data_IF_234654835548
#
_entry.id   IF_234654835548
#
_cell.length_a   1.000
_cell.length_b   1.000
_cell.length_c   1.000
_cell.angle_alpha   90.00
_cell.angle_beta   90.00
_cell.angle_gamma   90.00
#
_symmetry.space_group_name_H-M   'P 1'
#
loop_
_entity.id
_entity.type
_entity.pdbx_description
1 polymer ?
#
# COMPACT_ATOMS: atom_id res chain seq x y z
N UNK A 1 15.14 -55.56 66.97
CA UNK A 1 14.21 -55.99 65.93
C UNK A 1 14.26 -54.15 65.33
N UNK A 2 15.58 -53.92 64.36
CA UNK A 2 15.63 -52.59 63.97
C UNK A 2 16.05 -53.35 62.25
N UNK A 3 17.33 -54.02 62.12
CA UNK A 3 17.98 -54.21 61.02
C UNK A 3 17.49 -54.34 59.77
N UNK A 4 16.34 -54.89 59.30
CA UNK A 4 15.60 -54.62 58.49
C UNK A 4 15.09 -52.91 57.89
N UNK A 5 14.63 -52.59 59.49
CA UNK A 5 14.59 -51.18 58.37
C UNK A 5 15.86 -50.30 58.71
N UNK A 6 16.65 -50.63 58.94
CA UNK A 6 18.18 -50.08 58.68
C UNK A 6 18.41 -50.30 56.89
N UNK A 7 18.09 -51.37 56.77
CA UNK A 7 18.33 -51.63 55.13
C UNK A 7 17.24 -51.84 53.96
N UNK A 8 16.28 -51.54 54.51
CA UNK A 8 15.47 -50.55 53.73
C UNK A 8 15.19 -49.30 53.40
N UNK A 9 15.89 -49.05 54.96
CA UNK A 9 16.59 -47.28 54.58
C UNK A 9 17.64 -46.75 53.64
N UNK A 10 18.39 -47.61 53.50
CA UNK A 10 19.73 -47.33 52.91
C UNK A 10 20.04 -48.00 51.40
N UNK A 11 18.81 -48.74 50.36
CA UNK A 11 18.63 -49.24 49.81
C UNK A 11 17.36 -47.87 49.18
N UNK A 12 16.39 -47.47 49.93
CA UNK A 12 15.51 -46.20 49.40
C UNK A 12 16.66 -45.07 49.46
N UNK A 13 17.95 -44.83 50.19
CA UNK A 13 18.78 -43.29 50.12
C UNK A 13 19.76 -43.70 48.65
N UNK A 14 19.90 -45.28 48.10
CA UNK A 14 20.51 -45.24 47.11
C UNK A 14 19.72 -45.42 45.70
N UNK A 15 18.38 -46.00 45.84
CA UNK A 15 17.56 -45.75 44.65
C UNK A 15 17.36 -44.08 44.51
N UNK A 16 17.08 -43.67 45.81
CA UNK A 16 16.65 -42.03 45.87
C UNK A 16 18.09 -41.62 45.12
N UNK A 17 19.26 -41.26 45.26
CA UNK A 17 20.52 -41.12 45.16
C UNK A 17 20.63 -41.15 43.61
N UNK A 18 20.90 -42.72 43.19
CA UNK A 18 20.65 -42.71 41.51
C UNK A 18 19.46 -42.27 40.70
N UNK A 19 18.35 -41.87 41.00
CA UNK A 19 17.32 -41.65 40.64
C UNK A 19 17.74 -40.20 40.12
N UNK A 20 18.06 -39.56 41.28
CA UNK A 20 18.37 -37.72 41.63
C UNK A 20 19.46 -37.74 40.46
N UNK A 21 20.34 -38.26 39.92
CA UNK A 21 21.77 -38.14 39.50
C UNK A 21 20.84 -38.48 37.77
N UNK A 22 20.13 -39.42 37.61
CA UNK A 22 19.57 -39.42 36.26
C UNK A 22 19.14 -38.70 35.67
N UNK A 23 18.20 -37.77 36.70
CA UNK A 23 17.56 -36.79 36.06
C UNK A 23 17.49 -35.60 36.43
N UNK A 24 18.96 -35.30 35.72
CA UNK A 24 19.08 -34.00 35.26
C UNK A 24 20.18 -34.26 33.68
N UNK A 25 19.58 -34.37 32.98
CA UNK A 25 20.14 -34.51 31.34
C UNK A 25 19.92 -32.85 31.03
N UNK A 26 20.61 -31.90 32.04
CA UNK A 26 21.22 -30.57 31.58
C UNK A 26 22.02 -30.67 30.10
N UNK A 27 20.88 -30.98 29.17
CA UNK A 27 22.10 -31.30 27.64
C UNK A 27 20.98 -30.28 26.54
N UNK A 28 19.40 -30.32 27.24
CA UNK A 28 19.02 -29.48 25.92
C UNK A 28 18.57 -28.13 25.86
N UNK A 29 19.02 -27.71 26.82
CA UNK A 29 18.75 -26.01 27.62
C UNK A 29 19.89 -24.76 26.05
N UNK A 30 21.59 -25.46 25.91
CA UNK A 30 22.13 -24.80 25.59
C UNK A 30 22.32 -24.92 23.96
N UNK A 31 21.39 -25.95 23.82
CA UNK A 31 21.46 -26.05 22.11
C UNK A 31 20.24 -25.20 21.39
N UNK A 32 19.04 -25.05 22.52
CA UNK A 32 18.17 -24.05 21.95
C UNK A 32 18.80 -22.30 22.00
N UNK A 33 19.75 -22.08 22.62
CA UNK A 33 19.76 -20.76 22.43
C UNK A 33 21.28 -20.07 21.18
N UNK A 34 21.49 -21.50 21.08
CA UNK A 34 22.43 -21.50 19.56
C UNK A 34 22.01 -21.19 18.36
N UNK A 35 20.54 -21.73 18.08
CA UNK A 35 19.56 -22.31 17.02
C UNK A 35 18.69 -21.15 17.10
N UNK A 36 17.91 -21.22 18.34
CA UNK A 36 17.24 -19.02 18.06
C UNK A 36 17.42 -18.23 17.67
N UNK A 37 18.90 -18.03 17.93
CA UNK A 37 19.63 -16.60 17.15
C UNK A 37 19.26 -16.47 15.83
N UNK A 38 19.93 -17.85 15.49
CA UNK A 38 20.03 -18.13 13.67
C UNK A 38 17.81 -17.84 13.40
N UNK A 39 17.01 -18.35 14.11
CA UNK A 39 15.90 -18.58 13.60
C UNK A 39 15.43 -17.29 13.84
N UNK A 40 15.72 -16.24 14.74
CA UNK A 40 15.63 -14.68 15.16
C UNK A 40 16.18 -13.64 14.05
N UNK A 41 17.30 -14.37 13.78
CA UNK A 41 18.02 -13.59 12.48
C UNK A 41 17.26 -13.75 11.00
N UNK A 42 16.43 -15.23 10.64
CA UNK A 42 15.97 -15.25 9.65
C UNK A 42 14.47 -14.91 9.39
N UNK A 43 13.45 -14.71 10.95
CA UNK A 43 12.40 -13.83 10.64
C UNK A 43 12.85 -12.75 10.80
N UNK A 44 13.87 -11.60 11.59
CA UNK A 44 13.81 -10.37 10.94
C UNK A 44 13.97 -10.09 9.54
N UNK A 45 14.74 -11.25 9.33
CA UNK A 45 15.24 -11.08 7.59
C UNK A 45 13.86 -10.89 6.65
N UNK A 46 13.40 -12.21 7.12
CA UNK A 46 11.75 -12.17 6.22
C UNK A 46 10.77 -10.93 6.61
N UNK A 47 10.58 -10.09 8.04
CA UNK A 47 9.79 -9.50 8.06
C UNK A 47 9.92 -7.89 7.54
N UNK A 48 11.24 -7.93 7.31
CA UNK A 48 11.77 -6.79 6.36
C UNK A 48 11.34 -6.76 5.07
N UNK A 49 11.12 -7.73 4.26
CA UNK A 49 10.30 -8.27 3.00
C UNK A 49 8.17 -7.47 3.39
N UNK A 50 7.97 -7.47 4.06
CA UNK A 50 6.49 -7.11 4.21
C UNK A 50 6.66 -5.66 4.73
N UNK A 51 7.53 -4.55 4.41
CA UNK A 51 7.50 -3.02 4.52
C UNK A 51 7.46 -2.93 3.31
N UNK A 52 7.71 -3.55 2.26
CA UNK A 52 8.02 -2.44 1.36
C UNK A 52 6.89 -2.80 0.12
N UNK A 53 5.32 -2.52 0.43
CA UNK A 53 4.42 -2.25 -0.69
C UNK A 53 3.44 -0.57 -0.40
N UNK A 54 4.71 0.28 -0.48
CA UNK A 54 4.24 1.81 -0.56
C UNK A 54 4.82 2.38 -2.38
N UNK A 55 4.26 1.87 -2.95
CA UNK A 55 4.41 2.35 -4.50
C UNK A 55 2.91 2.63 -4.44
N UNK A 56 2.17 3.29 -3.97
CA UNK A 56 0.99 3.50 -4.65
C UNK A 56 1.01 4.90 -5.97
N UNK A 57 1.23 4.15 -7.15
CA UNK A 57 1.36 4.24 -8.48
C UNK A 57 0.22 5.93 -8.41
N UNK A 58 0.23 7.05 -8.14
CA UNK A 58 -1.10 7.79 -8.29
C UNK A 58 -0.80 8.69 -9.34
N UNK A 59 -1.57 7.74 -10.15
CA UNK A 59 -2.27 8.42 -11.60
C UNK A 59 -1.66 8.87 -12.32
N UNK A 60 -0.62 8.88 -13.08
CA UNK A 60 0.79 9.05 -13.93
C UNK A 60 0.81 9.08 -15.13
N UNK A 61 -0.09 9.37 -16.60
CA UNK A 61 0.01 8.58 -17.40
C UNK A 61 1.56 9.23 -18.24
N UNK A 62 2.25 8.15 -18.66
CA UNK A 62 3.80 8.28 -19.04
C UNK A 62 3.39 9.15 -20.32
N UNK A 63 2.32 8.97 -20.95
CA UNK A 63 2.02 8.98 -22.43
C UNK A 63 0.73 10.09 -22.39
N UNK A 64 0.23 11.17 -23.44
CA UNK A 64 -0.88 11.62 -23.32
C UNK A 64 -1.52 11.09 -24.23
N UNK A 65 -2.61 10.33 -23.45
CA UNK A 65 -3.84 9.69 -24.72
C UNK A 65 -3.74 10.76 -25.70
N UNK A 66 -4.08 9.65 -27.02
CA UNK A 66 -4.28 10.80 -28.32
C UNK A 66 -5.94 11.31 -28.19
N UNK A 67 -5.99 12.71 -28.21
CA UNK A 67 -7.54 13.36 -27.97
C UNK A 67 -7.59 12.89 -29.62
N UNK A 68 -8.89 11.99 -29.20
CA UNK A 68 -9.74 11.50 -30.39
C UNK A 68 -10.72 13.02 -30.61
N UNK A 69 -10.14 13.57 -31.34
CA UNK A 69 -11.40 14.95 -31.84
C UNK A 69 -12.81 14.60 -32.35
N UNK A 70 -13.92 14.69 -31.45
CA UNK A 70 -15.49 14.38 -31.57
C UNK A 70 -16.35 15.30 -32.37
N UNK A 71 -16.74 15.10 -33.27
CA UNK A 71 -17.30 16.09 -33.88
C UNK A 71 -18.55 16.93 -33.31
N UNK A 72 -18.18 18.31 -33.27
CA UNK A 72 -18.80 19.19 -32.48
C UNK A 72 -20.33 19.65 -32.87
N UNK A 73 -21.44 19.18 -32.15
CA UNK A 73 -22.43 19.21 -32.48
C UNK A 73 -23.31 20.49 -32.75
N UNK A 74 -24.23 20.52 -33.51
CA UNK A 74 -24.64 21.94 -34.12
C UNK A 74 -25.27 22.75 -32.67
N UNK A 75 -24.41 23.87 -32.66
CA UNK A 75 -24.50 25.18 -31.63
C UNK A 75 -26.22 25.20 -31.05
N UNK A 76 -26.43 25.36 -29.94
CA UNK A 76 -28.36 24.72 -29.74
C UNK A 76 -28.80 26.32 -29.51
N UNK A 77 -28.07 27.45 -29.71
CA UNK A 77 -28.13 29.01 -29.76
C UNK A 77 -26.77 29.88 -29.42
N UNK A 78 -26.87 31.01 -29.69
CA UNK A 78 -25.82 32.43 -30.12
C UNK A 78 -25.34 32.87 -28.59
N UNK A 79 -25.71 32.01 -27.62
CA UNK A 79 -25.93 32.24 -26.49
C UNK A 79 -24.87 31.21 -25.32
N UNK A 80 -24.77 30.17 -26.12
CA UNK A 80 -23.65 29.16 -25.86
C UNK A 80 -22.23 29.44 -26.79
N UNK A 81 -21.35 29.22 -25.30
CA UNK A 81 -19.94 28.84 -25.97
C UNK A 81 -19.80 27.67 -25.76
N UNK A 82 -18.69 26.75 -26.71
CA UNK A 82 -18.08 25.80 -26.64
C UNK A 82 -17.19 25.52 -25.85
N UNK A 83 -17.09 24.58 -24.76
CA UNK A 83 -16.30 24.09 -24.07
C UNK A 83 -16.01 22.91 -24.50
N UNK A 84 -14.30 22.85 -24.84
CA UNK A 84 -13.72 21.69 -25.24
C UNK A 84 -13.83 21.05 -24.07
N UNK A 85 -13.63 19.67 -24.72
CA UNK A 85 -13.30 17.96 -24.02
C UNK A 85 -12.32 17.94 -22.83
N UNK A 86 -13.10 17.95 -21.48
CA UNK A 86 -12.24 17.70 -20.62
C UNK A 86 -11.71 15.95 -20.31
N UNK A 87 -10.58 15.65 -19.72
CA UNK A 87 -10.22 14.59 -19.49
C UNK A 87 -10.29 14.39 -17.79
N UNK A 88 -11.27 13.24 -17.32
CA UNK A 88 -11.37 12.76 -15.80
C UNK A 88 -10.31 11.36 -15.44
N UNK A 89 -10.11 11.47 -14.39
CA UNK A 89 -9.08 10.67 -13.84
C UNK A 89 -10.36 9.25 -13.56
N UNK A 90 -10.10 7.90 -13.80
CA UNK A 90 -10.81 6.89 -13.76
C UNK A 90 -10.08 6.51 -12.54
N UNK A 91 -10.39 6.24 -11.55
CA UNK A 91 -10.74 5.23 -10.26
C UNK A 91 -10.32 3.72 -10.49
N UNK A 92 -10.88 3.54 -11.47
CA UNK A 92 -11.40 2.17 -11.58
C UNK A 92 -9.68 1.60 -12.68
N UNK A 93 -9.77 1.84 -13.56
CA UNK A 93 -8.64 1.88 -14.77
C UNK A 93 -7.47 2.64 -14.59
N UNK A 94 -7.33 3.65 -13.80
CA UNK A 94 -5.89 4.46 -13.43
C UNK A 94 -5.77 4.95 -14.24
N UNK A 95 -6.41 5.58 -15.17
CA UNK A 95 -5.89 6.28 -16.55
C UNK A 95 -6.79 7.65 -16.83
N UNK A 96 -6.43 8.56 -17.55
CA UNK A 96 -7.07 9.45 -18.01
C UNK A 96 -8.19 8.83 -18.61
N UNK A 97 -9.28 9.54 -18.81
CA UNK A 97 -10.65 8.90 -19.40
C UNK A 97 -11.16 10.41 -20.28
N UNK A 98 -11.02 10.64 -21.51
CA UNK A 98 -11.53 11.57 -22.33
C UNK A 98 -13.00 11.67 -22.30
N UNK A 99 -13.81 13.09 -22.28
CA UNK A 99 -15.24 13.37 -22.13
C UNK A 99 -15.38 14.43 -23.15
N UNK A 100 -16.27 14.16 -23.95
CA UNK A 100 -16.70 14.86 -24.93
C UNK A 100 -17.13 16.44 -24.31
N UNK A 101 -16.56 17.54 -25.56
CA UNK A 101 -16.88 18.43 -25.13
C UNK A 101 -18.59 18.90 -25.18
N UNK A 102 -18.74 20.21 -24.79
CA UNK A 102 -20.70 20.21 -24.40
C UNK A 102 -20.63 22.08 -24.81
N UNK A 103 -21.85 22.23 -25.40
CA UNK A 103 -22.06 23.78 -25.34
C UNK A 103 -22.74 24.42 -23.59
N UNK A 104 -22.31 25.39 -23.14
CA UNK A 104 -22.71 26.00 -21.80
C UNK A 104 -22.70 27.45 -22.44
N UNK A 105 -23.57 27.74 -21.59
CA UNK A 105 -24.12 29.21 -21.21
C UNK A 105 -23.26 30.09 -20.39
N UNK A 106 -22.65 31.32 -21.13
CA UNK A 106 -21.61 31.31 -20.29
C UNK A 106 -22.25 32.72 -19.02
N UNK A 107 -21.43 33.01 -17.94
CA UNK A 107 -22.23 33.54 -16.54
C UNK A 107 -21.31 34.96 -17.06
N UNK A 108 -22.91 35.93 -16.63
CA UNK A 108 -22.19 37.47 -16.58
C UNK A 108 -20.99 37.57 -16.00
N UNK A 109 -19.61 38.42 -16.23
CA UNK A 109 -18.65 38.96 -15.85
C UNK A 109 -17.87 37.46 -15.42
N UNK A 110 -17.64 36.09 -16.29
CA UNK A 110 -16.89 34.98 -16.32
C UNK A 110 -16.67 34.89 -17.55
N UNK A 111 -15.24 34.29 -17.58
CA UNK A 111 -14.89 33.51 -18.48
C UNK A 111 -14.21 32.43 -18.49
N UNK A 112 -14.42 31.28 -19.63
CA UNK A 112 -14.01 29.91 -19.45
C UNK A 112 -12.66 30.03 -19.78
N UNK A 113 -11.57 29.25 -18.86
CA UNK A 113 -10.69 29.19 -18.74
C UNK A 113 -10.06 27.47 -19.24
N UNK A 114 -10.36 27.10 -20.54
CA UNK A 114 -9.85 25.91 -20.97
C UNK A 114 -8.94 25.25 -20.23
N UNK A 115 -9.31 23.73 -19.95
CA UNK A 115 -8.36 22.89 -19.09
C UNK A 115 -7.40 22.46 -20.37
N UNK A 116 -6.48 22.04 -19.83
CA UNK A 116 -5.21 21.64 -20.20
C UNK A 116 -3.99 20.61 -19.46
N UNK A 117 -3.31 20.29 -20.13
CA UNK A 117 -2.15 18.89 -19.70
C UNK A 117 -0.79 19.78 -18.82
N UNK A 118 -0.62 19.05 -17.50
CA UNK A 118 0.41 19.62 -16.73
C UNK A 118 1.34 19.09 -16.80
N UNK A 119 2.65 19.03 -17.66
CA UNK A 119 3.85 18.63 -17.31
C UNK A 119 4.08 18.43 -15.86
N UNK A 120 4.67 17.36 -15.13
CA UNK A 120 5.10 17.67 -13.52
C UNK A 120 6.23 16.49 -13.76
N UNK A 121 7.44 16.65 -12.41
CA UNK A 121 8.36 15.99 -12.17
C UNK A 121 8.19 14.26 -12.41
N UNK A 122 6.35 13.80 -12.24
CA UNK A 122 6.01 12.58 -11.69
C UNK A 122 5.48 12.39 -13.12
N UNK A 123 5.32 13.19 -14.05
CA UNK A 123 4.05 12.66 -15.36
C UNK A 123 3.17 13.67 -15.53
N UNK A 124 2.45 13.54 -16.68
CA UNK A 124 1.29 14.29 -17.07
C UNK A 124 -0.15 14.45 -16.22
N UNK A 125 -0.29 15.14 -15.58
CA UNK A 125 -1.66 15.70 -15.04
C UNK A 125 -2.70 16.65 -15.73
N UNK A 126 -3.89 16.09 -15.91
CA UNK A 126 -4.75 16.85 -16.41
C UNK A 126 -5.39 18.10 -15.61
N UNK A 127 -5.22 19.54 -15.74
CA UNK A 127 -6.12 20.66 -15.40
C UNK A 127 -7.04 20.92 -15.81
N UNK A 128 -8.55 20.62 -14.59
CA UNK A 128 -9.59 20.84 -15.60
C UNK A 128 -9.74 22.06 -15.77
N UNK A 129 -10.49 22.63 -17.08
CA UNK A 129 -10.96 23.94 -17.12
C UNK A 129 -12.43 24.79 -16.20
N UNK A 130 -11.99 25.85 -15.98
CA UNK A 130 -12.88 26.32 -15.07
C UNK A 130 -13.43 27.96 -15.40
N UNK A 131 -14.47 28.66 -14.68
CA UNK A 131 -15.05 30.00 -14.78
C UNK A 131 -13.96 30.70 -13.92
N UNK A 132 -13.72 31.54 -14.57
CA UNK A 132 -12.68 32.69 -13.62
C UNK A 132 -13.39 33.97 -13.91
N UNK A 133 -13.46 34.48 -12.80
CA UNK A 133 -14.17 36.00 -13.07
C UNK A 133 -13.24 36.48 -14.21
N UNK A 134 -14.34 37.97 -14.93
CA UNK A 134 -12.83 39.21 -15.34
C UNK A 134 -12.78 40.19 -14.84
N UNK A 135 -12.07 39.83 -13.63
CA UNK A 135 -11.39 41.51 -13.34
C UNK A 135 -11.58 42.63 -14.13
N UNK A 136 -11.93 43.37 -14.61
CA UNK A 136 -12.12 44.73 -15.28
C UNK A 136 -11.65 45.79 -14.85
#
# INVERSE_FOLDING_TARGET
>A
MNKNTDLQNDFLETIVCKLLIHSTKVGSITIVGKQLKKFIYIISLAGIGLFVNACTATGYVASEPTYVENERPARPSDLHVWIDGDWIWSNQTHVYVQRAGFWDRPRPGRIYVTGHWQATSRGNRWIKGYWQHQNR
#
